data_IF_639073918216
#
_entry.id   IF_639073918216
#
_cell.length_a   1.000
_cell.length_b   1.000
_cell.length_c   1.000
_cell.angle_alpha   90.00
_cell.angle_beta   90.00
_cell.angle_gamma   90.00
#
_symmetry.space_group_name_H-M   'P 1'
#
loop_
_entity.id
_entity.type
_entity.pdbx_description
1 polymer ?
#
# COMPACT_ATOMS: atom_id res chain seq x y z
N UNK A 1 -5.27 -27.63 -6.30
CA UNK A 1 -3.93 -26.77 -6.31
C UNK A 1 -5.08 -25.66 -6.47
N UNK A 2 -4.73 -24.75 -5.63
CA UNK A 2 -5.33 -23.22 -6.37
C UNK A 2 -3.92 -22.30 -7.20
N UNK A 3 -4.83 -21.02 -8.58
CA UNK A 3 -4.19 -20.42 -9.13
C UNK A 3 -3.55 -19.32 -8.36
N UNK A 4 -2.60 -18.95 -9.06
CA UNK A 4 -1.82 -17.74 -8.53
C UNK A 4 -2.71 -16.10 -8.74
N UNK A 5 -2.61 -16.14 -7.75
CA UNK A 5 -3.15 -14.42 -7.95
C UNK A 5 -2.32 -13.33 -7.55
N UNK A 6 -2.24 -12.22 -8.51
CA UNK A 6 -1.68 -10.80 -7.59
C UNK A 6 -2.65 -10.19 -7.64
N UNK A 7 -2.63 -8.91 -6.03
CA UNK A 7 -3.19 -8.18 -5.93
C UNK A 7 -2.36 -6.58 -6.47
N UNK A 8 -3.51 -5.92 -6.32
CA UNK A 8 -2.65 -4.04 -6.72
C UNK A 8 -3.75 -3.77 -6.11
N UNK A 9 -3.22 -2.50 -4.74
CA UNK A 9 -4.09 -1.90 -4.26
C UNK A 9 -4.04 -0.42 -4.60
N UNK A 10 -4.92 0.18 -4.66
CA UNK A 10 -4.62 1.49 -5.16
C UNK A 10 -5.18 2.54 -3.90
N UNK A 11 -4.04 3.66 -3.81
CA UNK A 11 -4.34 4.34 -2.49
C UNK A 11 -4.01 5.85 -3.00
N UNK A 12 -4.94 7.12 -3.51
CA UNK A 12 -5.15 7.73 -4.29
C UNK A 12 -4.79 9.07 -3.43
N UNK A 13 -4.08 9.18 -2.52
CA UNK A 13 -3.41 10.22 -1.28
C UNK A 13 -2.44 10.28 -1.53
N UNK A 14 -2.17 11.60 -1.46
CA UNK A 14 -0.49 12.42 -1.39
C UNK A 14 -0.43 13.08 0.04
N UNK A 15 0.85 13.36 0.43
CA UNK A 15 1.29 14.53 1.10
C UNK A 15 0.56 15.79 0.92
N UNK A 16 1.31 16.53 -0.19
CA UNK A 16 1.16 17.25 -0.69
C UNK A 16 0.91 17.33 -2.31
N UNK A 17 -0.51 18.23 -2.81
CA UNK A 17 -1.09 18.28 -3.83
C UNK A 17 0.51 18.83 -4.53
N UNK A 18 0.66 18.31 -6.45
CA UNK A 18 1.96 18.54 -6.66
C UNK A 18 1.50 18.89 -7.90
N UNK A 19 1.45 19.67 -9.12
CA UNK A 19 0.79 19.79 -10.31
C UNK A 19 1.04 18.96 -11.03
N UNK A 20 1.89 17.75 -11.32
CA UNK A 20 1.47 16.41 -12.35
C UNK A 20 0.74 15.34 -11.07
N UNK A 21 0.18 15.47 -10.03
CA UNK A 21 -0.05 14.87 -9.64
C UNK A 21 -1.99 15.44 -9.16
N UNK A 22 -2.30 16.22 -9.60
CA UNK A 22 -3.67 16.75 -9.99
C UNK A 22 -4.81 15.30 -10.04
N UNK A 23 -4.84 14.70 -11.45
CA UNK A 23 -5.72 14.14 -11.61
C UNK A 23 -6.07 12.52 -11.36
N UNK A 24 -4.52 12.29 -10.41
CA UNK A 24 -4.96 10.84 -9.55
C UNK A 24 -4.42 10.75 -7.97
N UNK A 25 -3.99 11.53 -7.73
CA UNK A 25 -4.07 12.21 -6.14
C UNK A 25 -4.43 13.55 -5.63
N UNK A 26 -4.63 13.40 -4.38
CA UNK A 26 -4.68 14.34 -3.47
C UNK A 26 -4.62 14.81 -2.11
N UNK A 27 -4.57 16.16 -1.32
CA UNK A 27 -4.08 15.61 -0.07
C UNK A 27 -6.09 15.54 0.42
N UNK A 28 -6.26 15.03 1.45
CA UNK A 28 -7.31 14.48 2.12
C UNK A 28 -7.41 14.43 3.07
N UNK A 29 -9.00 14.81 3.17
CA UNK A 29 -9.17 15.20 5.10
C UNK A 29 -9.40 13.69 5.36
N UNK A 30 -8.95 13.60 6.75
CA UNK A 30 -8.95 11.84 7.40
C UNK A 30 -10.33 11.35 7.36
N UNK A 31 -11.50 12.63 7.58
CA UNK A 31 -12.87 11.83 7.13
C UNK A 31 -12.86 11.11 5.30
N UNK A 32 -11.83 11.35 4.46
CA UNK A 32 -12.12 10.80 3.34
C UNK A 32 -11.26 9.95 3.44
N UNK A 33 -9.93 9.94 4.05
CA UNK A 33 -9.04 8.70 3.77
C UNK A 33 -10.06 7.66 4.58
N UNK A 34 -10.92 8.11 5.85
CA UNK A 34 -11.37 7.03 6.43
C UNK A 34 -12.67 6.38 5.33
N UNK A 35 -13.41 6.98 5.15
CA UNK A 35 -14.31 7.10 4.06
C UNK A 35 -14.04 5.47 2.74
N UNK A 36 -12.75 6.07 2.06
CA UNK A 36 -12.61 5.32 0.84
C UNK A 36 -11.88 3.97 1.55
N UNK A 37 -11.08 3.82 2.92
CA UNK A 37 -10.40 3.01 3.59
C UNK A 37 -11.26 1.55 3.41
N UNK A 38 -12.86 2.49 4.50
CA UNK A 38 -13.92 1.68 4.72
C UNK A 38 -14.43 1.19 3.13
N UNK A 39 -14.73 1.40 1.97
CA UNK A 39 -15.32 1.38 0.93
C UNK A 39 -14.04 0.36 0.14
N UNK A 40 -12.84 0.34 0.15
CA UNK A 40 -11.79 -0.59 -0.50
C UNK A 40 -12.02 -2.04 0.45
N UNK A 41 -12.23 -1.52 1.85
CA UNK A 41 -12.62 -3.04 2.60
C UNK A 41 -13.54 -3.75 2.01
N UNK A 42 -14.88 -3.09 2.08
CA UNK A 42 -15.92 -3.51 1.47
C UNK A 42 -15.90 -4.52 0.33
N UNK A 43 -14.79 -4.06 -1.01
CA UNK A 43 -14.72 -4.16 -2.23
C UNK A 43 -14.10 -5.14 -2.42
N UNK A 44 -12.55 -5.46 -1.28
CA UNK A 44 -11.75 -6.52 -1.01
C UNK A 44 -13.01 -7.76 -0.33
N UNK A 45 -13.93 -7.58 0.39
CA UNK A 45 -14.78 -8.09 0.97
C UNK A 45 -15.47 -8.82 -0.20
N UNK A 46 -16.34 -8.15 -0.87
CA UNK A 46 -16.96 -8.51 -1.54
C UNK A 46 -16.24 -9.25 -2.87
N UNK A 47 -15.15 -9.47 -3.17
CA UNK A 47 -14.40 -10.68 -4.04
C UNK A 47 -13.85 -12.01 -3.32
N UNK A 48 -14.20 -12.07 -2.41
CA UNK A 48 -14.01 -13.65 -1.39
C UNK A 48 -14.45 -14.36 -2.42
N UNK A 49 -15.70 -14.56 -2.45
CA UNK A 49 -16.18 -16.17 -3.29
C UNK A 49 -15.60 -16.04 -4.55
N UNK A 50 -15.38 -15.05 -5.55
CA UNK A 50 -14.97 -15.28 -6.79
C UNK A 50 -13.37 -15.34 -7.03
N UNK A 51 -12.83 -15.05 -5.51
CA UNK A 51 -11.18 -15.82 -6.22
C UNK A 51 -11.20 -16.75 -5.02
N UNK A 52 -11.48 -17.66 -4.67
CA UNK A 52 -11.85 -18.55 -3.31
C UNK A 52 -10.67 -19.86 -3.63
N UNK A 53 -11.32 -19.73 -5.37
CA UNK A 53 -9.57 -20.99 -5.92
C UNK A 53 -8.66 -20.09 -5.78
N UNK A 54 -8.11 -19.30 -5.83
CA UNK A 54 -6.77 -19.06 -5.78
C UNK A 54 -5.71 -18.35 -4.59
N UNK A 55 -5.04 -18.30 -4.89
CA UNK A 55 -3.53 -18.08 -3.88
C UNK A 55 -2.77 -16.51 -4.24
N UNK A 56 -3.27 -16.06 -3.07
CA UNK A 56 -2.08 -14.32 -3.65
C UNK A 56 -0.65 -14.56 -3.26
N UNK A 57 0.23 -14.60 -4.14
CA UNK A 57 0.99 -14.84 -4.38
C UNK A 57 2.00 -13.08 -4.49
N UNK A 58 1.52 -12.27 -4.70
CA UNK A 58 2.27 -11.45 -4.19
C UNK A 58 1.26 -10.06 -4.43
N UNK A 59 1.20 -8.92 -3.18
CA UNK A 59 0.34 -7.65 -3.28
C UNK A 59 0.93 -6.45 -3.71
N UNK A 60 0.88 -5.41 -4.23
CA UNK A 60 1.70 -4.74 -4.46
C UNK A 60 0.24 -3.17 -3.87
N UNK A 61 0.60 -2.36 -2.61
CA UNK A 61 -0.13 -1.27 -2.39
C UNK A 61 0.83 -0.25 -3.35
N UNK A 62 -0.08 0.67 -4.32
CA UNK A 62 0.70 1.80 -5.18
C UNK A 62 -0.41 2.97 -5.11
N UNK A 63 0.05 4.06 -6.04
CA UNK A 63 -1.09 5.17 -7.01
C UNK A 63 -0.39 6.27 -6.00
N UNK A 64 -1.23 7.21 -4.98
CA UNK A 64 -0.70 8.12 -4.55
C UNK A 64 0.52 8.13 -3.78
N UNK A 65 0.68 8.42 -3.11
CA UNK A 65 1.10 7.47 -1.50
C UNK A 65 1.06 6.89 -0.10
N UNK A 66 0.53 5.21 -0.79
CA UNK A 66 0.34 5.22 0.54
C UNK A 66 0.78 4.60 1.72
N UNK A 67 2.07 5.31 1.86
CA UNK A 67 2.70 5.42 2.55
C UNK A 67 2.21 6.64 3.88
N UNK A 68 1.42 7.38 3.38
CA UNK A 68 0.73 8.62 3.87
C UNK A 68 -0.64 8.22 5.24
N UNK A 69 -0.38 7.06 4.55
CA UNK A 69 -1.90 6.26 5.40
C UNK A 69 -1.16 6.05 7.00
N UNK A 70 -1.95 6.55 7.82
CA UNK A 70 -2.25 6.13 9.15
C UNK A 70 -2.18 4.61 9.23
N UNK A 71 -1.46 3.86 10.57
CA UNK A 71 -1.24 2.69 11.12
C UNK A 71 -2.10 2.04 10.67
N UNK A 72 -3.59 2.66 11.68
CA UNK A 72 -4.99 1.86 11.60
C UNK A 72 -5.52 1.87 10.05
N UNK A 73 -5.08 2.63 9.34
CA UNK A 73 -5.96 2.38 8.19
C UNK A 73 -4.79 1.24 7.61
N UNK A 74 -3.82 1.28 7.46
CA UNK A 74 -2.82 0.11 6.75
C UNK A 74 -3.72 -1.27 7.07
N UNK A 75 -3.67 -1.60 9.06
CA UNK A 75 -3.92 -2.13 9.11
C UNK A 75 -5.61 -2.97 8.76
N UNK A 76 -6.75 -2.49 8.90
CA UNK A 76 -7.77 -2.19 8.47
C UNK A 76 -7.94 -2.68 6.72
N UNK A 77 -6.97 -2.63 5.71
CA UNK A 77 -7.14 -2.94 4.66
C UNK A 77 -5.90 -4.61 4.87
N UNK A 78 -5.16 -4.66 5.33
CA UNK A 78 -4.46 -6.26 5.56
C UNK A 78 -5.00 -6.59 6.22
N UNK A 79 -6.23 -6.54 7.23
CA UNK A 79 -7.08 -7.16 7.48
C UNK A 79 -8.12 -7.89 6.82
N UNK A 80 -8.62 -7.03 6.07
CA UNK A 80 -9.72 -7.47 4.75
C UNK A 80 -9.13 -8.07 4.06
N UNK A 81 -7.80 -7.80 3.68
CA UNK A 81 -6.94 -8.90 2.39
C UNK A 81 -6.91 -10.19 3.20
N UNK A 82 -6.30 -10.33 4.58
CA UNK A 82 -6.71 -11.41 4.67
C UNK A 82 -7.20 -12.53 4.77
N UNK A 83 -8.77 -11.36 6.01
CA UNK A 83 -9.91 -12.81 5.58
C UNK A 83 -10.75 -12.91 4.18
N UNK A 84 -10.30 -12.31 3.37
CA UNK A 84 -10.91 -12.57 1.84
C UNK A 84 -10.11 -13.69 1.22
N UNK A 85 -8.89 -13.13 1.21
CA UNK A 85 -7.70 -13.96 0.54
C UNK A 85 -7.32 -14.70 1.03
N UNK A 86 -6.76 -16.41 0.60
CA UNK A 86 -5.49 -16.80 0.62
C UNK A 86 -4.23 -16.35 0.58
N UNK A 87 -3.46 -16.04 1.14
CA UNK A 87 -2.16 -15.38 0.91
C UNK A 87 -1.06 -16.28 1.52
N UNK A 88 -0.11 -16.34 0.34
CA UNK A 88 0.74 -17.26 0.48
C UNK A 88 1.74 -16.78 1.86
N UNK A 89 2.39 -17.68 2.31
CA UNK A 89 3.01 -17.34 3.52
C UNK A 89 4.29 -16.12 2.94
N UNK A 90 5.20 -17.21 1.84
CA UNK A 90 5.70 -16.48 1.22
C UNK A 90 5.76 -15.53 0.55
N UNK A 91 4.29 -14.93 0.42
CA UNK A 91 3.89 -13.82 -0.37
C UNK A 91 4.63 -12.38 -0.40
N UNK A 92 5.06 -12.20 -1.97
CA UNK A 92 5.20 -10.81 -1.73
C UNK A 92 4.68 -9.47 -1.88
N UNK A 93 5.08 -8.92 -0.57
CA UNK A 93 4.10 -7.79 -0.17
C UNK A 93 4.71 -6.14 0.10
N UNK A 94 4.68 -5.60 -1.12
CA UNK A 94 5.40 -4.15 -1.44
C UNK A 94 3.98 -3.30 -1.13
N UNK A 95 4.95 -1.92 -0.64
CA UNK A 95 4.32 -1.14 -0.55
C UNK A 95 4.82 0.45 -1.38
N UNK A 96 4.50 1.17 -2.03
CA UNK A 96 5.27 2.45 -2.52
C UNK A 96 5.50 3.44 -1.40
N UNK A 97 6.08 3.73 -1.32
CA UNK A 97 6.47 4.50 -0.20
C UNK A 97 7.42 5.85 -0.58
N UNK A 98 7.12 7.25 0.10
CA UNK A 98 7.57 8.32 -0.12
C UNK A 98 8.41 8.69 1.42
N UNK A 99 9.59 8.94 1.32
CA UNK A 99 10.62 8.87 2.01
C UNK A 99 10.28 9.97 3.83
N UNK A 100 9.80 10.71 2.61
CA UNK A 100 8.99 12.00 3.68
C UNK A 100 8.00 11.69 4.85
N UNK A 101 7.41 10.54 4.36
CA UNK A 101 6.20 9.72 5.00
C UNK A 101 6.69 8.86 6.15
N UNK A 102 7.54 8.24 6.19
CA UNK A 102 8.64 7.32 7.14
C UNK A 102 8.37 7.96 8.20
N UNK A 103 8.33 6.52 9.25
CA UNK A 103 8.36 6.86 10.83
C UNK A 103 8.85 5.31 11.13
N UNK A 104 9.60 5.48 12.49
CA UNK A 104 9.32 4.13 12.72
C UNK A 104 8.19 3.26 13.03
N UNK A 105 7.24 4.16 13.83
CA UNK A 105 5.87 3.29 14.12
C UNK A 105 5.31 2.78 12.58
N UNK A 106 5.47 3.22 11.83
CA UNK A 106 4.99 2.67 10.09
C UNK A 106 5.43 1.64 10.10
N UNK A 107 6.91 1.36 10.04
CA UNK A 107 7.57 0.91 9.71
C UNK A 107 6.90 -0.51 10.42
N UNK A 108 7.23 -0.07 11.54
CA UNK A 108 6.85 -1.77 12.69
C UNK A 108 5.38 -1.92 12.29
N UNK A 109 4.42 -0.78 11.92
CA UNK A 109 3.00 -1.47 11.63
C UNK A 109 3.35 -2.19 10.04
N UNK A 110 3.88 -2.07 9.37
CA UNK A 110 3.78 -2.48 8.00
C UNK A 110 4.35 -4.20 8.06
N UNK A 111 5.58 -3.96 8.90
CA UNK A 111 6.21 -5.59 9.22
C UNK A 111 4.95 -6.35 9.78
N UNK A 112 4.31 -5.97 10.43
CA UNK A 112 3.48 -6.60 11.35
C UNK A 112 1.91 -6.74 10.39
N UNK A 113 2.19 -6.38 9.77
CA UNK A 113 1.04 -6.64 8.36
C UNK A 113 1.44 -7.45 7.59
N UNK A 114 2.74 -7.86 7.43
CA UNK A 114 3.50 -8.45 6.25
C UNK A 114 4.40 -7.79 5.52
N UNK A 115 4.15 -6.71 5.30
CA UNK A 115 5.01 -6.14 4.25
C UNK A 115 6.34 -5.98 4.06
N UNK A 116 7.38 -7.09 3.24
CA UNK A 116 8.23 -6.91 2.88
C UNK A 116 9.01 -6.76 2.27
N UNK A 117 8.63 -5.50 1.22
CA UNK A 117 9.37 -4.83 0.73
C UNK A 117 8.97 -3.43 0.34
N UNK A 118 9.82 -2.53 0.46
CA UNK A 118 9.17 -0.90 -0.02
C UNK A 118 9.77 -0.80 -1.75
N UNK A 119 8.96 -0.12 -2.41
CA UNK A 119 9.61 0.46 -3.50
C UNK A 119 9.44 2.08 -2.83
N UNK A 120 10.20 2.55 -3.40
CA UNK A 120 10.02 4.22 -3.04
C UNK A 120 10.49 4.76 -4.38
N UNK A 121 9.22 5.70 -5.14
CA UNK A 121 8.85 6.31 -6.04
C UNK A 121 10.23 7.50 -6.21
N UNK A 122 10.84 7.29 -7.55
CA UNK A 122 11.97 8.31 -7.68
C UNK A 122 10.96 9.46 -8.42
N UNK A 123 10.75 10.24 -7.51
CA UNK A 123 9.53 11.63 -7.49
C UNK A 123 10.79 12.42 -8.18
N UNK A 124 12.80 12.93 -7.52
CA UNK A 124 13.45 13.42 -7.73
C UNK A 124 14.41 13.25 -8.59
N UNK A 125 15.10 14.18 -9.05
CA UNK A 125 16.02 14.19 -10.02
C UNK A 125 17.51 14.75 -9.09
N UNK A 126 17.10 14.91 -7.76
CA UNK A 126 18.05 15.17 -6.94
C UNK A 126 19.00 14.40 -6.53
N UNK A 127 20.62 14.43 -7.01
CA UNK A 127 21.03 13.65 -6.63
C UNK A 127 21.52 13.19 -4.94
N UNK A 128 21.09 13.61 -4.16
CA UNK A 128 21.20 14.00 -2.69
C UNK A 128 19.51 13.10 -2.15
N UNK A 129 18.59 12.77 -3.06
CA UNK A 129 17.27 12.09 -2.76
C UNK A 129 17.67 10.65 -3.27
N UNK A 130 18.48 10.27 -4.48
CA UNK A 130 18.66 9.37 -5.21
C UNK A 130 19.80 8.49 -4.45
N UNK A 131 20.89 9.08 -3.36
CA UNK A 131 21.67 8.03 -2.62
C UNK A 131 21.01 8.24 -1.14
N UNK A 132 19.71 8.87 -0.96
CA UNK A 132 19.18 8.49 0.01
C UNK A 132 18.14 6.86 -0.14
N UNK A 133 18.06 7.25 -1.46
CA UNK A 133 16.67 6.18 -1.61
C UNK A 133 18.02 5.15 -2.15
N UNK A 134 19.04 4.52 -2.55
CA UNK A 134 19.92 3.94 -2.91
C UNK A 134 20.39 3.40 -1.11
N UNK A 135 20.30 3.73 0.17
CA UNK A 135 20.49 3.54 0.95
C UNK A 135 19.39 2.47 1.98
N UNK A 136 18.22 2.98 1.28
CA UNK A 136 17.19 2.66 1.68
C UNK A 136 16.43 1.07 1.43
N UNK A 137 17.32 0.95 -0.29
CA UNK A 137 17.38 0.05 -0.99
C UNK A 137 18.15 -1.45 -0.53
N UNK A 138 19.42 -1.14 0.35
CA UNK A 138 20.37 -2.03 0.50
C UNK A 138 19.98 -2.45 2.17
#
# INVERSE_FOLDING_TARGET
MKKELELYVHIPFCVKKCAYCDFLSFSAKQEEVSAYVEALAEEIKGKKEQFSDYCVTTIFLGGGTPSILEGVYTASIFRALRESFDIAENAEITMEVNPGTVSEEKINMWKTCGVNRLSIGLQSVDDGELKMLGRIHT
#
